data_IF_875598313738
#
_entry.id   IF_875598313738
#
_cell.length_a   1.000
_cell.length_b   1.000
_cell.length_c   1.000
_cell.angle_alpha   90.00
_cell.angle_beta   90.00
_cell.angle_gamma   90.00
#
_symmetry.space_group_name_H-M   'P 1'
#
loop_
_entity.id
_entity.type
_entity.pdbx_description
1 polymer ?
#
# COMPACT_ATOMS: atom_id res chain seq x y z
N UNK A 1 -11.72 -30.41 -16.09
CA UNK A 1 -10.77 -29.49 -14.89
C UNK A 1 -9.80 -28.64 -15.20
N UNK A 2 -9.24 -29.11 -16.04
CA UNK A 2 -7.57 -28.54 -16.38
C UNK A 2 -7.56 -27.19 -17.44
N UNK A 3 -9.36 -27.01 -17.94
CA UNK A 3 -9.21 -25.85 -18.88
C UNK A 3 -9.70 -24.59 -17.93
N UNK A 4 -10.49 -24.94 -17.18
CA UNK A 4 -10.99 -23.57 -16.22
C UNK A 4 -9.92 -23.57 -15.32
N UNK A 5 -8.94 -24.13 -14.62
CA UNK A 5 -7.65 -23.87 -14.12
C UNK A 5 -7.11 -23.30 -15.25
N UNK A 6 -6.69 -23.63 -16.50
CA UNK A 6 -5.84 -22.78 -17.10
C UNK A 6 -5.95 -21.11 -17.58
N UNK A 7 -7.55 -21.18 -17.86
CA UNK A 7 -8.20 -19.59 -17.60
C UNK A 7 -7.73 -18.85 -16.53
N UNK A 8 -8.19 -19.50 -15.37
CA UNK A 8 -8.35 -18.79 -13.90
C UNK A 8 -6.82 -17.95 -14.01
N UNK A 9 -5.90 -18.55 -13.78
CA UNK A 9 -4.45 -18.65 -14.06
C UNK A 9 -4.12 -17.76 -14.99
N UNK A 10 -4.17 -17.99 -16.65
CA UNK A 10 -3.75 -17.10 -17.28
C UNK A 10 -4.07 -15.87 -17.45
N UNK A 11 -5.39 -15.03 -16.59
CA UNK A 11 -6.26 -14.04 -16.76
C UNK A 11 -5.56 -13.21 -15.86
N UNK A 12 -5.45 -12.32 -16.50
CA UNK A 12 -4.28 -10.56 -15.90
C UNK A 12 -5.11 -10.09 -14.97
N UNK A 13 -5.50 -10.15 -13.72
CA UNK A 13 -6.58 -9.42 -12.83
C UNK A 13 -5.61 -7.90 -12.51
N UNK A 14 -6.03 -7.02 -12.84
CA UNK A 14 -5.60 -5.87 -12.89
C UNK A 14 -6.54 -4.69 -11.83
N UNK A 15 -6.57 -4.90 -10.57
CA UNK A 15 -7.83 -4.02 -9.83
C UNK A 15 -6.85 -2.60 -9.51
N UNK A 16 -7.71 -1.38 -9.73
CA UNK A 16 -7.20 -0.16 -8.96
C UNK A 16 -7.43 -0.65 -7.37
N UNK A 17 -6.71 -0.74 -6.56
CA UNK A 17 -6.40 -0.25 -5.24
C UNK A 17 -6.01 1.36 -5.15
N UNK A 18 -7.21 1.54 -4.36
CA UNK A 18 -7.00 3.00 -3.97
C UNK A 18 -7.00 3.25 -2.33
N UNK A 19 -5.67 3.40 -2.03
CA UNK A 19 -5.53 3.76 -0.33
C UNK A 19 -6.19 4.94 0.01
N UNK A 20 -6.85 5.19 0.74
CA UNK A 20 -7.76 7.12 1.16
C UNK A 20 -6.28 7.77 1.96
N UNK A 21 -6.46 8.72 1.60
CA UNK A 21 -5.68 9.40 2.50
C UNK A 21 -6.08 9.24 4.17
N UNK A 22 -4.65 9.00 5.15
CA UNK A 22 -4.68 8.95 6.33
C UNK A 22 -4.05 9.48 6.95
N UNK A 23 -4.30 10.01 8.06
CA UNK A 23 -3.38 10.77 9.45
C UNK A 23 -3.59 9.88 10.66
N UNK A 24 -2.49 9.66 10.87
CA UNK A 24 -1.83 8.94 11.89
C UNK A 24 -0.51 9.39 12.62
N UNK A 25 -0.52 8.88 14.00
CA UNK A 25 0.62 9.28 14.62
C UNK A 25 1.70 8.19 14.73
N UNK A 26 2.56 8.23 14.18
CA UNK A 26 4.12 6.58 14.55
C UNK A 26 5.19 7.13 15.41
N UNK A 27 6.01 6.37 16.06
CA UNK A 27 7.67 6.28 16.15
C UNK A 27 8.08 6.01 14.99
N UNK A 28 9.22 7.01 14.33
CA UNK A 28 10.25 6.73 13.52
C UNK A 28 11.33 7.25 13.97
N UNK A 29 12.71 6.69 13.04
CA UNK A 29 13.52 7.29 13.12
C UNK A 29 14.40 7.53 11.75
N UNK A 30 15.84 8.68 11.92
CA UNK A 30 15.94 9.71 11.09
C UNK A 30 16.77 8.38 9.63
N UNK A 31 17.00 6.90 10.21
CA UNK A 31 17.54 5.87 9.25
C UNK A 31 16.27 5.11 8.61
N UNK A 32 15.19 5.06 8.79
CA UNK A 32 14.18 4.21 7.59
C UNK A 32 13.94 4.56 6.31
N UNK A 33 14.56 5.49 6.10
CA UNK A 33 14.29 5.78 4.48
C UNK A 33 12.88 6.34 4.35
N UNK A 34 12.19 6.64 5.75
CA UNK A 34 10.70 7.34 5.59
C UNK A 34 10.86 8.74 6.14
N UNK A 35 11.76 8.92 6.13
CA UNK A 35 12.27 10.45 6.42
C UNK A 35 11.47 11.74 5.60
N UNK A 36 10.76 12.06 5.18
CA UNK A 36 10.03 12.84 4.10
C UNK A 36 9.93 14.07 4.17
N UNK A 37 10.40 14.30 6.30
CA UNK A 37 10.15 16.12 6.26
C UNK A 37 11.54 16.39 6.88
N UNK A 38 11.30 17.77 6.84
CA UNK A 38 12.77 18.66 7.44
C UNK A 38 12.11 19.16 9.12
N UNK A 39 13.38 19.04 9.46
CA UNK A 39 13.29 19.90 10.44
C UNK A 39 14.02 20.80 10.85
N UNK A 40 13.82 22.19 11.66
CA UNK A 40 14.79 23.26 11.79
C UNK A 40 15.90 22.78 12.56
N UNK A 41 15.80 22.38 13.78
CA UNK A 41 16.43 21.47 14.71
C UNK A 41 17.05 19.82 14.32
N UNK A 42 18.15 19.13 14.06
CA UNK A 42 18.81 17.78 14.30
C UNK A 42 18.25 17.20 15.33
N UNK A 43 17.25 16.79 15.12
CA UNK A 43 16.31 15.55 16.32
C UNK A 43 16.98 14.57 16.03
N UNK A 44 18.27 13.86 17.34
CA UNK A 44 19.21 12.65 17.30
C UNK A 44 17.54 10.93 17.82
N UNK A 45 17.62 10.72 17.28
CA UNK A 45 16.56 9.37 17.57
C UNK A 45 15.41 9.16 17.48
N UNK A 46 14.60 8.38 17.96
CA UNK A 46 13.32 8.01 17.65
C UNK A 46 12.59 8.81 18.36
N UNK A 47 11.52 9.54 17.15
CA UNK A 47 10.01 10.27 17.81
C UNK A 47 9.18 9.89 16.89
N UNK A 48 8.12 10.83 17.55
CA UNK A 48 6.36 10.60 16.78
C UNK A 48 6.15 12.33 16.48
N UNK A 49 5.39 11.78 15.28
CA UNK A 49 4.79 13.29 15.18
C UNK A 49 3.35 12.63 14.24
N UNK A 50 2.34 13.81 14.21
CA UNK A 50 1.29 13.66 13.01
C UNK A 50 1.59 13.42 11.62
N UNK A 51 1.56 12.56 10.81
CA UNK A 51 1.55 12.10 9.46
C UNK A 51 0.44 11.85 8.92
N UNK A 52 0.74 12.86 7.80
CA UNK A 52 -0.28 12.29 6.87
C UNK A 52 -0.13 12.06 4.86
N UNK A 53 -0.54 10.76 4.67
CA UNK A 53 -0.36 9.90 4.04
C UNK A 53 -1.50 10.25 2.76
N UNK A 54 -1.05 10.89 1.58
CA UNK A 54 -1.97 11.56 0.54
C UNK A 54 -2.98 10.29 -0.10
N UNK A 55 -3.83 10.56 -0.58
CA UNK A 55 -4.21 9.19 -1.59
C UNK A 55 -3.41 8.69 -2.22
N UNK A 56 -3.55 7.35 -2.02
CA UNK A 56 -2.65 6.50 -3.19
C UNK A 56 -3.56 5.96 -4.20
N UNK A 57 -3.45 5.95 -5.75
CA UNK A 57 -3.76 4.61 -6.14
C UNK A 57 -2.70 3.88 -6.87
N UNK A 58 -2.78 2.50 -6.60
CA UNK A 58 -1.87 1.58 -7.59
C UNK A 58 -2.89 0.32 -7.73
N UNK A 59 -1.81 -0.25 -9.12
CA UNK A 59 -2.61 -1.53 -9.47
C UNK A 59 -1.59 -2.71 -9.42
N UNK A 60 -2.05 -3.76 -9.08
CA UNK A 60 -1.53 -4.95 -8.77
C UNK A 60 -1.61 -6.18 -9.23
N UNK A 61 -1.22 -7.31 -9.81
CA UNK A 61 -1.59 -8.50 -10.47
C UNK A 61 -1.74 -9.06 -9.10
N UNK A 62 -2.86 -9.84 -9.29
CA UNK A 62 -3.02 -11.10 -8.10
C UNK A 62 -3.68 -12.17 -8.73
N UNK A 63 -3.93 -13.30 -8.46
CA UNK A 63 -3.87 -14.80 -8.85
C UNK A 63 -5.79 -14.03 -8.12
N UNK A 64 -6.54 -15.03 -9.22
CA UNK A 64 -7.75 -14.98 -8.93
C UNK A 64 -8.07 -15.45 -7.40
N UNK A 65 -8.08 -14.79 -6.29
CA UNK A 65 -8.31 -15.21 -4.92
C UNK A 65 -9.68 -15.42 -4.43
N UNK A 66 -10.14 -16.87 -4.18
CA UNK A 66 -11.03 -17.37 -3.72
C UNK A 66 -12.52 -16.49 -3.20
N UNK A 67 -11.69 -15.51 -2.69
CA UNK A 67 -12.64 -14.85 -1.50
C UNK A 67 -12.67 -13.27 -1.99
N UNK A 68 -11.95 -12.78 -3.08
CA UNK A 68 -12.27 -11.36 -3.93
C UNK A 68 -13.47 -12.11 -5.45
N UNK A 69 -14.78 -11.74 -4.58
CA UNK A 69 -15.70 -11.31 -5.72
C UNK A 69 -15.90 -10.22 -6.15
N UNK A 70 -15.37 -10.56 -7.70
CA UNK A 70 -15.60 -8.87 -8.54
C UNK A 70 -16.77 -8.36 -8.62
N UNK A 71 -17.02 -6.95 -8.29
CA UNK A 71 -18.39 -6.26 -8.27
C UNK A 71 -18.23 -6.04 -9.85
N UNK A 72 -18.91 -6.74 -10.60
CA UNK A 72 -19.20 -6.10 -11.99
C UNK A 72 -20.36 -4.81 -11.85
#
# INVERSE_FOLDING_TARGET
MIIGTYFAVSEDHRHVHVHSRETHEHRHQHDDDHHSHHHEEAILGAHSHIHTHEEKAHKHPHLPDLHHRHSH
#
